data_IF_189462308768
#
_entry.id   IF_189462308768
#
_cell.length_a   1.000
_cell.length_b   1.000
_cell.length_c   1.000
_cell.angle_alpha   90.00
_cell.angle_beta   90.00
_cell.angle_gamma   90.00
#
_symmetry.space_group_name_H-M   'P 1'
#
loop_
_entity.id
_entity.type
_entity.pdbx_description
1 polymer ?
#
# COMPACT_ATOMS: atom_id res chain seq x y z
N UNK A 1 3.57 -9.50 0.29
CA UNK A 1 3.28 -8.73 1.33
C UNK A 1 2.56 -9.21 2.52
N UNK A 2 2.27 -8.82 3.61
CA UNK A 2 1.50 -9.16 4.81
C UNK A 2 0.56 -7.89 5.76
N UNK A 3 0.25 -8.57 6.00
CA UNK A 3 -1.44 -7.64 6.38
C UNK A 3 -1.94 -8.04 7.64
N UNK A 4 -2.46 -7.67 8.55
CA UNK A 4 -2.79 -8.14 10.11
C UNK A 4 -3.99 -7.04 9.85
N UNK A 5 -5.00 -7.25 10.42
CA UNK A 5 -6.36 -6.65 11.40
C UNK A 5 -7.34 -7.29 10.57
N UNK A 6 -8.73 -6.09 10.75
CA UNK A 6 -9.75 -6.35 9.85
C UNK A 6 -9.97 -5.71 8.50
N UNK A 7 -10.63 -7.06 7.56
CA UNK A 7 -10.29 -6.84 6.36
C UNK A 7 -9.27 -6.99 5.75
N UNK A 8 -8.33 -7.87 6.35
CA UNK A 8 -7.11 -8.13 6.27
C UNK A 8 -7.63 -9.06 4.77
N UNK A 9 -7.85 -9.86 4.83
CA UNK A 9 -8.60 -10.88 3.22
C UNK A 9 -8.82 -10.03 1.82
N UNK A 10 -9.35 -8.92 2.00
CA UNK A 10 -9.89 -8.00 0.76
C UNK A 10 -8.70 -7.10 1.04
N UNK A 11 -7.47 -6.83 1.79
CA UNK A 11 -6.73 -5.71 1.83
C UNK A 11 -5.31 -6.42 0.53
N UNK A 12 -4.81 -7.39 1.36
CA UNK A 12 -4.14 -8.39 0.43
C UNK A 12 -3.89 -8.27 -0.85
N UNK A 13 -5.04 -8.52 -1.55
CA UNK A 13 -5.29 -8.37 -2.53
C UNK A 13 -4.68 -7.53 -3.71
N UNK A 14 -4.98 -6.47 -2.78
CA UNK A 14 -4.35 -5.16 -3.54
C UNK A 14 -3.10 -5.05 -3.42
N UNK A 15 -2.32 -5.40 -2.40
CA UNK A 15 -0.97 -5.35 -2.53
C UNK A 15 -0.27 -6.54 -3.55
N UNK A 16 -1.05 -7.81 -3.33
CA UNK A 16 -0.53 -8.80 -4.11
C UNK A 16 -0.67 -8.22 -5.96
N UNK A 17 -1.60 -7.72 -6.48
CA UNK A 17 -2.00 -7.01 -7.67
C UNK A 17 -0.83 -5.90 -7.95
N UNK A 18 -0.57 -5.32 -7.61
CA UNK A 18 0.67 -4.23 -7.49
C UNK A 18 2.04 -4.87 -7.55
N UNK A 19 1.98 -6.16 -6.77
CA UNK A 19 3.87 -7.01 -7.10
C UNK A 19 3.21 -7.42 -8.21
N UNK A 20 2.63 -8.25 -8.81
CA UNK A 20 2.42 -9.14 -9.52
C UNK A 20 2.50 -8.31 -10.88
N UNK A 21 1.87 -6.71 -10.88
CA UNK A 21 1.78 -6.27 -12.17
C UNK A 21 3.56 -5.67 -12.33
N UNK A 22 4.03 -5.68 -11.24
CA UNK A 22 5.51 -5.17 -11.18
C UNK A 22 5.28 -3.31 -10.47
N UNK A 23 4.54 -3.32 -10.29
CA UNK A 23 4.35 -1.82 -9.60
C UNK A 23 5.38 -2.03 -8.22
N UNK A 24 5.54 -0.11 -7.65
CA UNK A 24 6.41 -0.22 -7.01
C UNK A 24 5.85 0.80 -6.02
N UNK A 25 6.46 1.18 -4.57
CA UNK A 25 5.74 1.78 -3.75
C UNK A 25 5.61 3.59 -4.13
N UNK A 26 5.89 3.49 -5.38
CA UNK A 26 5.14 5.07 -6.06
C UNK A 26 3.90 4.80 -6.39
N UNK A 27 3.51 3.40 -6.56
CA UNK A 27 1.83 3.01 -6.86
C UNK A 27 1.19 3.70 -5.81
N UNK A 28 1.55 3.10 -4.48
CA UNK A 28 0.88 3.22 -3.15
C UNK A 28 0.61 4.53 -2.95
N UNK A 29 1.96 5.46 -2.76
CA UNK A 29 2.14 6.70 -2.97
C UNK A 29 0.86 8.00 -3.90
N UNK A 30 0.84 7.42 -5.03
CA UNK A 30 0.89 8.15 -5.75
C UNK A 30 -0.72 7.78 -6.42
N UNK A 31 -1.19 6.79 -5.76
CA UNK A 31 -2.54 6.21 -6.29
C UNK A 31 -3.64 7.21 -5.53
N UNK A 32 -4.98 7.36 -5.24
CA UNK A 32 -5.86 7.58 -4.47
C UNK A 32 -6.84 6.15 -4.13
N UNK A 33 -7.16 6.17 -3.06
CA UNK A 33 -7.68 4.94 -2.16
C UNK A 33 -9.18 5.59 -1.50
N UNK A 34 -10.32 4.86 -1.50
CA UNK A 34 -11.35 5.51 -1.82
C UNK A 34 -11.22 5.94 0.01
N UNK A 35 -12.28 6.97 0.24
CA UNK A 35 -12.26 7.47 1.59
C UNK A 35 -13.49 7.62 2.67
N UNK A 36 -13.89 7.01 3.47
CA UNK A 36 -13.06 6.32 4.47
C UNK A 36 -12.99 4.54 4.16
N UNK A 37 -11.88 4.16 4.14
CA UNK A 37 -11.49 2.92 3.81
C UNK A 37 -10.53 2.25 4.57
N UNK A 38 -10.43 0.60 4.92
CA UNK A 38 -9.12 0.72 5.16
C UNK A 38 -7.74 0.44 4.08
N UNK A 39 -8.32 0.35 2.86
CA UNK A 39 -7.37 0.66 1.78
C UNK A 39 -6.10 1.42 1.91
N UNK A 40 -7.06 2.99 2.59
CA UNK A 40 -5.89 4.23 2.81
C UNK A 40 -4.36 3.63 3.18
N UNK A 41 -4.96 2.80 4.31
CA UNK A 41 -3.55 1.87 4.98
C UNK A 41 -1.93 1.61 4.42
N UNK A 42 -2.53 1.60 2.73
CA UNK A 42 -1.47 1.64 1.95
C UNK A 42 -1.03 2.99 1.20
N UNK A 43 -1.23 4.10 1.17
CA UNK A 43 -1.07 5.16 1.18
C UNK A 43 -0.23 5.65 1.92
N UNK A 44 -0.33 5.52 3.18
CA UNK A 44 0.28 5.04 4.67
C UNK A 44 1.55 4.63 4.48
N UNK A 45 1.53 3.64 4.59
CA UNK A 45 2.64 2.77 4.55
C UNK A 45 3.54 2.87 3.17
N UNK A 46 3.37 3.30 1.97
CA UNK A 46 3.82 3.70 0.77
C UNK A 46 4.68 5.25 1.09
N UNK A 47 4.35 5.74 1.95
CA UNK A 47 4.31 7.16 2.14
C UNK A 47 5.50 6.82 3.56
N UNK A 48 5.60 5.79 4.18
CA UNK A 48 6.77 5.90 5.28
C UNK A 48 7.70 5.32 4.72
N UNK A 49 7.42 4.03 3.95
CA UNK A 49 8.58 3.59 3.24
C UNK A 49 9.31 4.55 1.75
N UNK A 50 8.46 5.06 1.59
CA UNK A 50 9.16 6.00 0.83
C UNK A 50 10.15 7.30 1.47
N UNK A 51 9.99 7.73 2.35
CA UNK A 51 10.37 8.20 3.36
C UNK A 51 12.11 7.92 4.24
N UNK A 52 11.76 6.55 4.06
CA UNK A 52 12.86 5.88 4.44
C UNK A 52 13.79 5.18 3.60
N UNK A 53 13.39 5.23 2.56
CA UNK A 53 13.94 5.57 1.30
C UNK A 53 14.93 6.51 0.98
N UNK A 54 14.50 7.74 1.30
CA UNK A 54 15.22 8.73 0.84
C UNK A 54 16.37 9.44 1.59
N UNK A 55 16.66 8.25 2.93
CA UNK A 55 17.59 8.82 3.97
C UNK A 55 18.74 7.70 3.84
N UNK A 56 18.60 7.05 2.88
CA UNK A 56 20.11 6.66 2.34
C UNK A 56 21.01 7.06 1.66
#
# INVERSE_FOLDING_TARGET
AHIVGEGATELIHIGQAVINLGGTVDFFVNNTFNYPTLAEAYKIAGLDAWNRMGQG
#
